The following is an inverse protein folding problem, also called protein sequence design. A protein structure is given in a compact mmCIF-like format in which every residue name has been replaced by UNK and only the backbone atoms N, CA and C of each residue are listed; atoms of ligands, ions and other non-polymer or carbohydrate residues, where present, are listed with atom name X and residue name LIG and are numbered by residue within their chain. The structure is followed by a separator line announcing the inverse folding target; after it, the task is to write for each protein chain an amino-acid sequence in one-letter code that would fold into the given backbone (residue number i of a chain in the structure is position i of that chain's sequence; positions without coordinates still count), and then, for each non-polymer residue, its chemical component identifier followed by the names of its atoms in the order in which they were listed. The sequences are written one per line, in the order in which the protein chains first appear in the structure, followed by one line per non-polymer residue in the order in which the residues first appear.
data_IF_081582043518
#
_entry.id   IF_081582043518
#
_cell.length_a   1.000
_cell.length_b   1.000
_cell.length_c   1.000
_cell.angle_alpha   90.00
_cell.angle_beta   90.00
_cell.angle_gamma   90.00
#
_symmetry.space_group_name_H-M   'P 1'
#
loop_
_entity.id
_entity.type
_entity.pdbx_description
1 polymer ?
#
# COMPACT_ATOMS: atom_id res chain seq x y z
N UNK A 1 -3.42 -17.91 -0.61
CA UNK A 1 -3.55 -17.06 -1.51
C UNK A 1 -2.40 -15.94 -1.52
N UNK A 2 -1.10 -15.44 -0.99
CA UNK A 2 -0.21 -14.75 -1.15
C UNK A 2 1.02 -15.06 -2.16
N UNK A 3 0.86 -16.38 -2.06
CA UNK A 3 1.79 -17.46 -3.45
C UNK A 3 1.37 -16.86 -4.40
N UNK A 4 -0.11 -17.43 -4.60
CA UNK A 4 -0.85 -17.11 -6.01
C UNK A 4 -0.39 -15.63 -6.34
N UNK A 5 -0.71 -14.30 -5.46
CA UNK A 5 -0.07 -13.48 -6.22
C UNK A 5 1.62 -12.94 -6.66
N UNK A 6 2.47 -13.68 -5.81
CA UNK A 6 3.87 -13.66 -6.23
C UNK A 6 3.76 -14.16 -7.16
N UNK A 7 3.51 -15.43 -7.39
CA UNK A 7 3.57 -16.04 -9.11
C UNK A 7 2.83 -15.07 -9.76
N UNK A 8 1.62 -14.52 -10.00
CA UNK A 8 1.25 -13.56 -11.20
C UNK A 8 1.90 -12.32 -11.01
N UNK A 9 2.61 -11.40 -9.88
CA UNK A 9 3.53 -10.38 -9.88
C UNK A 9 4.76 -10.86 -10.71
N UNK A 10 5.46 -11.74 -10.50
CA UNK A 10 6.47 -12.39 -11.26
C UNK A 10 6.28 -12.62 -12.77
N UNK A 11 5.36 -12.71 -13.03
CA UNK A 11 4.85 -13.64 -14.55
C UNK A 11 4.67 -11.99 -15.40
N UNK A 12 3.78 -11.64 -14.56
CA UNK A 12 2.93 -10.45 -15.25
C UNK A 12 3.97 -9.21 -14.85
N UNK A 13 5.52 -8.89 -14.96
CA UNK A 13 6.40 -8.52 -14.54
C UNK A 13 5.97 -6.90 -13.77
N UNK A 14 5.00 -7.53 -12.38
CA UNK A 14 3.91 -6.53 -11.70
C UNK A 14 3.08 -5.78 -12.96
N UNK A 15 2.72 -5.71 -13.63
CA UNK A 15 1.76 -5.11 -14.34
C UNK A 15 0.05 -5.78 -13.41
N UNK A 16 0.10 -6.67 -13.20
CA UNK A 16 -1.52 -7.15 -12.48
C UNK A 16 -1.28 -7.71 -11.31
N UNK A 17 -1.98 -6.75 -10.40
CA UNK A 17 -1.96 -6.94 -8.79
C UNK A 17 -3.58 -6.95 -8.79
N UNK A 18 -4.00 -8.23 -7.69
CA UNK A 18 -5.49 -8.44 -7.57
C UNK A 18 -5.90 -8.32 -5.96
N UNK A 19 -5.39 -7.98 -5.55
CA UNK A 19 -5.30 -7.58 -3.41
C UNK A 19 -4.31 -6.69 -3.27
N UNK A 20 -5.19 -5.54 -2.57
CA UNK A 20 -4.49 -4.22 -2.59
C UNK A 20 -3.26 -4.80 -1.21
N UNK A 21 -4.01 -4.76 -0.31
CA UNK A 21 -3.00 -5.17 0.87
C UNK A 21 -1.85 -7.03 1.09
N UNK A 22 -2.74 -7.91 0.56
CA UNK A 22 -1.82 -8.49 0.62
C UNK A 22 -0.78 -8.21 -0.69
N UNK A 23 -1.21 -8.15 -1.85
CA UNK A 23 -0.43 -7.68 -3.06
C UNK A 23 1.05 -6.77 -2.37
N UNK A 24 0.64 -6.00 -1.29
CA UNK A 24 1.74 -5.15 -1.47
C UNK A 24 2.42 -5.84 -0.26
N UNK A 25 1.71 -6.90 0.75
CA UNK A 25 2.73 -7.76 1.66
C UNK A 25 3.50 -8.61 0.88
N UNK A 26 2.97 -9.00 -0.39
CA UNK A 26 3.82 -9.95 -0.94
C UNK A 26 5.22 -9.65 -1.85
N UNK A 27 5.03 -7.68 -2.52
CA UNK A 27 5.76 -7.40 -2.98
C UNK A 27 6.81 -6.75 -1.93
N UNK A 28 6.74 -6.91 -1.01
CA UNK A 28 7.50 -6.63 0.47
C UNK A 28 8.60 -8.11 0.35
N UNK A 29 8.24 -9.00 0.50
CA UNK A 29 8.26 -10.03 0.83
C UNK A 29 9.38 -10.49 -0.35
N UNK A 30 8.88 -10.32 -1.52
CA UNK A 30 9.75 -10.52 -3.14
C UNK A 30 11.09 -9.73 -2.97
N UNK A 31 10.97 -8.23 -2.73
CA UNK A 31 11.87 -7.10 -2.52
C UNK A 31 13.12 -7.69 -1.29
N UNK A 32 12.48 -8.09 -0.05
CA UNK A 32 13.37 -8.40 1.27
C UNK A 32 13.86 -10.05 0.76
N UNK A 33 13.61 -10.57 -0.26
CA UNK A 33 14.01 -11.98 -0.77
C UNK A 33 15.37 -11.41 -1.74
N UNK A 34 14.96 -10.57 -2.26
CA UNK A 34 16.49 -9.95 -3.38
C UNK A 34 17.25 -9.44 -2.45
N UNK A 35 16.87 -8.67 -1.02
CA UNK A 35 18.18 -7.90 -0.52
C UNK A 35 18.71 -8.91 0.40
N UNK A 36 18.36 -9.73 0.76
CA UNK A 36 19.19 -11.14 1.11
C UNK A 36 19.36 -12.22 0.15
N UNK A 37 19.21 -11.89 -0.88
CA UNK A 37 19.93 -12.75 -1.83
C UNK A 37 21.24 -13.08 -2.11
N UNK A 38 21.95 -14.23 -2.11
CA UNK A 38 23.13 -14.29 -1.81
C UNK A 38 23.81 -14.41 -3.26
N UNK A 39 24.32 -13.54 -4.35
CA UNK A 39 24.91 -13.41 -5.35
C UNK A 39 26.24 -14.40 -5.29
N UNK A 40 26.04 -15.46 -4.83
CA UNK A 40 27.20 -16.63 -4.98
C UNK A 40 28.19 -16.55 -6.67
N UNK A 41 26.84 -16.62 -7.61
CA UNK A 41 27.53 -17.00 -9.28
C UNK A 41 28.95 -15.48 -9.20
N UNK A 42 29.92 -16.34 -9.20
CA UNK A 42 31.32 -15.45 -10.45
C UNK A 42 31.13 -16.16 -11.76
N UNK A 43 29.70 -16.14 -12.26
CA UNK A 43 29.27 -16.00 -13.37
C UNK A 43 29.78 -14.52 -14.08
N UNK A 44 30.28 -14.69 -15.83
CA UNK A 44 30.50 -13.20 -16.40
C UNK A 44 29.32 -12.82 -16.51
N UNK A 45 29.35 -11.39 -15.70
CA UNK A 45 28.59 -9.99 -15.47
C UNK A 45 26.97 -9.93 -16.96
N UNK A 46 28.18 -10.42 -17.91
CA UNK A 46 26.67 -9.99 -19.14
C UNK A 46 25.93 -11.61 -19.27
N UNK A 47 26.07 -12.18 -18.44
CA UNK A 47 25.05 -13.28 -18.62
C UNK A 47 24.12 -13.51 -17.36
N UNK A 48 24.52 -13.22 -16.24
CA UNK A 48 23.66 -13.44 -15.14
C UNK A 48 24.04 -11.89 -13.97
N UNK A 49 22.71 -11.07 -14.50
CA UNK A 49 22.72 -9.60 -13.77
C UNK A 49 22.23 -10.19 -11.84
N UNK A 50 23.42 -8.95 -11.16
CA UNK A 50 23.38 -9.37 -10.18
C UNK A 50 21.70 -8.89 -10.12
N UNK A 51 21.06 -9.93 -8.80
CA UNK A 51 19.62 -9.59 -8.09
C UNK A 51 20.04 -8.51 -7.01
N UNK A 52 18.89 -7.35 -7.17
CA UNK A 52 19.36 -6.28 -6.38
C UNK A 52 17.64 -6.13 -6.02
N UNK A 53 17.77 -5.69 -4.51
CA UNK A 53 16.49 -4.73 -4.08
C UNK A 53 16.08 -3.76 -4.52
N UNK A 54 14.77 -3.37 -4.54
CA UNK A 54 14.76 -2.15 -4.42
C UNK A 54 14.25 -1.40 -2.95
N UNK A 55 14.85 -0.84 -2.79
CA UNK A 55 15.01 -0.29 -1.09
C UNK A 55 14.13 1.07 -0.79
N UNK A 56 13.81 1.70 -2.10
CA UNK A 56 12.75 2.85 -2.14
C UNK A 56 11.28 2.24 -2.14
N UNK A 57 11.57 1.46 -3.06
CA UNK A 57 9.99 0.91 -2.82
C UNK A 57 9.55 -0.70 -2.19
N UNK A 58 10.43 -1.33 -1.11
CA UNK A 58 10.56 -1.78 0.03
C UNK A 58 10.03 -0.50 0.85
N UNK A 59 10.47 0.34 1.84
CA UNK A 59 10.11 1.55 2.15
C UNK A 59 8.92 1.70 2.03
N UNK A 60 8.55 2.33 0.97
CA UNK A 60 6.89 2.78 0.49
C UNK A 60 6.49 2.04 0.96
N UNK A 61 5.96 0.58 0.48
CA UNK A 61 5.11 -0.63 0.40
C UNK A 61 5.34 -1.08 2.11
N UNK A 62 6.63 -0.82 3.03
CA UNK A 62 6.12 -1.14 4.07
C UNK A 62 5.03 -0.29 5.62
N UNK A 63 5.95 1.15 4.74
CA UNK A 63 4.99 2.22 5.12
C UNK A 63 3.70 2.05 4.99
N UNK A 64 3.17 1.91 3.94
CA UNK A 64 1.98 1.96 3.50
C UNK A 64 0.93 0.70 4.17
N UNK A 65 1.80 -0.36 4.51
CA UNK A 65 1.25 -1.80 5.32
C UNK A 65 1.16 -1.36 6.84
N UNK A 66 1.98 -0.90 7.33
CA UNK A 66 2.13 -0.55 8.80
C UNK A 66 1.46 0.93 9.14
N UNK A 67 1.26 1.95 8.44
CA UNK A 67 0.44 2.92 8.48
C UNK A 67 -1.25 2.29 8.53
N UNK A 68 -1.26 1.28 7.67
CA UNK A 68 -2.92 0.91 7.58
C UNK A 68 -3.26 -0.20 8.65
N UNK A 69 -2.10 -1.19 8.97
CA UNK A 69 -2.09 -1.95 10.65
C UNK A 69 -2.17 -0.81 11.88
N UNK A 70 -1.35 0.35 11.92
CA UNK A 70 -1.52 1.20 13.27
C UNK A 70 -3.13 1.42 13.25
N UNK A 71 -3.24 1.99 11.79
CA UNK A 71 -4.70 2.67 11.68
C UNK A 71 -5.85 1.44 12.14
N UNK A 72 -5.37 0.80 11.93
CA UNK A 72 -6.77 -0.35 11.74
C UNK A 72 -6.64 -0.88 13.43
N UNK A 73 -6.10 -1.10 13.85
CA UNK A 73 -5.65 -1.48 15.43
C UNK A 73 -6.25 -0.12 16.21
N UNK A 74 -5.22 0.95 15.93
CA UNK A 74 -5.68 1.74 16.64
C UNK A 74 -7.68 2.21 17.07
N UNK A 75 -7.81 1.95 15.63
CA UNK A 75 -9.48 1.95 15.38
C UNK A 75 -10.46 1.34 15.92
N UNK A 76 -9.92 -0.08 16.25
CA UNK A 76 -10.43 -0.73 16.87
C UNK A 76 -10.44 -0.69 18.00
N UNK A 77 -9.16 0.01 18.75
CA UNK A 77 -8.67 0.19 20.20
C UNK A 77 -10.06 0.97 20.55
N UNK A 78 -9.93 2.33 19.76
CA UNK A 78 -10.56 3.45 20.09
C UNK A 78 -12.10 2.83 20.08
N UNK A 79 -12.93 2.19 19.04
CA UNK A 79 -13.97 1.41 19.47
C UNK A 79 -14.33 0.96 20.37
N UNK A 80 -13.14 0.15 21.47
CA UNK A 80 -13.63 -0.84 22.30
C UNK A 80 -13.94 -0.08 23.28
N UNK A 81 -12.82 1.32 23.64
CA UNK A 81 -13.01 2.08 24.67
C UNK A 81 -14.24 3.53 24.83
N UNK A 82 -14.32 3.77 23.70
CA UNK A 82 -15.06 4.97 23.30
C UNK A 82 -16.17 4.71 22.50
N UNK A 83 -16.73 3.52 22.39
CA UNK A 83 -17.87 3.21 20.91
C UNK A 83 -17.51 3.94 19.79
N UNK A 84 -18.56 4.42 19.52
CA UNK A 84 -19.13 5.10 18.12
C UNK A 84 -18.46 6.63 18.45
N UNK A 85 -18.18 7.15 19.48
CA UNK A 85 -17.26 8.08 19.63
C UNK A 85 -15.58 8.55 18.72
N UNK A 86 -15.43 7.19 18.72
CA UNK A 86 -14.19 7.06 18.04
C UNK A 86 -14.17 7.55 16.65
N UNK A 87 -15.34 7.69 15.81
CA UNK A 87 -15.50 7.91 14.72
C UNK A 87 -15.07 9.32 14.47
N UNK A 88 -15.98 10.65 15.28
CA UNK A 88 -16.17 11.47 14.92
C UNK A 88 -14.52 12.38 14.68
N UNK A 89 -13.61 12.24 14.94
CA UNK A 89 -11.98 12.68 14.51
C UNK A 89 -11.58 12.19 13.19
N UNK A 90 -12.24 11.35 12.76
CA UNK A 90 -11.98 10.53 11.64
C UNK A 90 -13.16 11.44 10.60
N UNK A 91 -14.52 11.38 11.02
CA UNK A 91 -15.40 12.11 10.35
C UNK A 91 -15.30 13.56 9.95
N UNK A 92 -14.60 14.38 11.25
CA UNK A 92 -14.78 15.77 10.79
C UNK A 92 -13.26 16.07 9.91
N UNK A 93 -12.22 14.99 9.87
CA UNK A 93 -11.02 15.16 9.38
C UNK A 93 -11.64 14.80 7.40
N UNK A 94 -12.63 13.71 7.37
CA UNK A 94 -13.00 13.82 5.86
C UNK A 94 -13.98 14.39 5.54
N UNK A 95 -14.49 15.06 6.06
CA UNK A 95 -15.74 16.78 6.03
C UNK A 95 -15.06 17.88 5.55
N UNK A 96 -14.18 18.03 6.59
CA UNK A 96 -13.48 19.32 6.15
C UNK A 96 -12.49 19.27 4.88
N UNK A 97 -11.85 17.56 4.67
CA UNK A 97 -11.32 17.31 3.24
C UNK A 97 -12.21 17.70 2.02
N UNK A 98 -13.50 17.08 1.96
CA UNK A 98 -14.45 17.04 1.46
C UNK A 98 -15.27 19.04 1.46
N UNK A 99 -14.88 19.00 1.69
CA UNK A 99 -15.64 20.81 2.32
C UNK A 99 -15.38 21.59 0.79
N UNK A 100 -14.05 21.63 0.04
CA UNK A 100 -13.79 22.49 -0.91
C UNK A 100 -14.27 21.42 -1.99
N UNK A 101 -14.15 20.34 -2.51
CA UNK A 101 -14.79 19.98 -3.43
C UNK A 101 -16.19 19.60 -3.56
N UNK A 102 -16.86 19.87 -2.66
CA UNK A 102 -18.35 19.45 -2.33
C UNK A 102 -18.69 21.11 -2.59
N UNK A 103 -18.09 22.00 -2.24
CA UNK A 103 -18.23 23.53 -2.38
C UNK A 103 -18.41 23.76 -4.38
N UNK A 104 -17.43 23.35 -4.60
CA UNK A 104 -16.81 23.52 -6.05
C UNK A 104 -18.16 22.77 -6.87
N UNK A 105 -18.73 21.75 -6.79
CA UNK A 105 -19.47 20.92 -7.37
C UNK A 105 -20.50 21.70 -7.11
N UNK A 106 -21.33 21.88 -6.25
CA UNK A 106 -22.64 23.06 -5.98
C UNK A 106 -22.37 24.20 -6.79
N UNK A 107 -21.56 24.52 -6.82
CA UNK A 107 -21.35 26.11 -7.81
C UNK A 107 -21.58 25.99 -9.20
N UNK A 108 -20.78 24.50 -9.16
CA UNK A 108 -20.93 24.00 -10.93
C UNK A 108 -22.31 23.72 -10.97
N UNK A 109 -22.96 23.10 -9.84
CA UNK A 109 -24.56 22.75 -10.37
C UNK A 109 -25.19 23.83 -10.48
N UNK A 110 -25.09 24.85 -10.00
CA UNK A 110 -26.11 26.23 -9.46
C UNK A 110 -25.78 27.16 -10.80
N UNK A 111 -24.67 26.83 -11.10
CA UNK A 111 -24.51 27.60 -12.96
C UNK A 111 -24.30 27.29 -13.70
N UNK A 112 -25.24 25.42 -13.65
CA UNK A 112 -25.73 25.32 -15.16
C UNK A 112 -27.37 25.06 -14.92
N UNK A 113 -28.07 25.34 -14.08
CA UNK A 113 -29.58 25.75 -13.33
C UNK A 113 -30.26 27.20 -14.53
#
# INVERSE_FOLDING_TARGET
MGLQNAMITKVSRSEIRTTHVTGMVTDIGIELGKLFYWNVAKGDAQTMPPVRADRAKLIVLSLMVTLFFVGGVTGAYSFFHFGFGSTWPLALLLTLLAMVPIADDIRSFIHRA
#
